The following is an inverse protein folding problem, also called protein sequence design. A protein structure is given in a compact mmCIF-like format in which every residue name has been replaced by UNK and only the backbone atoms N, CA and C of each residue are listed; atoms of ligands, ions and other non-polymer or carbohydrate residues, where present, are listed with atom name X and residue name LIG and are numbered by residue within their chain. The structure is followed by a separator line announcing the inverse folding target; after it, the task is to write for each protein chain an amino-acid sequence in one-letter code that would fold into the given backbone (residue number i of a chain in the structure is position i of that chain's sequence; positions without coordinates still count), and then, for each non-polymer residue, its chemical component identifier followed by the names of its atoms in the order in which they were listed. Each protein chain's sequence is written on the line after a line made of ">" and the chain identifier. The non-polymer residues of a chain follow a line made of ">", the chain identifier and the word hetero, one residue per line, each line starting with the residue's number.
data_IF_884942559554
#
_entry.id   IF_884942559554
#
_cell.length_a   1.000
_cell.length_b   1.000
_cell.length_c   1.000
_cell.angle_alpha   90.00
_cell.angle_beta   90.00
_cell.angle_gamma   90.00
#
_symmetry.space_group_name_H-M   'P 1'
#
loop_
_entity.id
_entity.type
_entity.pdbx_description
1 polymer ?
#
# COMPACT_ATOMS: atom_id res chain seq x y z
N UNK A 1 7.55 -11.15 7.90
CA UNK A 1 8.06 -9.65 8.90
C UNK A 1 8.66 -8.99 8.27
N UNK A 2 8.46 -7.30 8.66
CA UNK A 2 9.32 -6.04 8.01
C UNK A 2 9.74 -5.78 8.93
N UNK A 3 11.53 -5.64 8.22
CA UNK A 3 12.63 -5.08 9.28
C UNK A 3 12.79 -3.85 8.90
N UNK A 4 12.76 -2.98 10.07
CA UNK A 4 13.32 -1.28 10.05
C UNK A 4 15.08 -1.49 10.44
N UNK A 5 15.42 -0.79 9.24
CA UNK A 5 17.01 -0.50 9.76
C UNK A 5 17.21 0.89 10.09
N UNK A 6 18.53 1.41 10.67
CA UNK A 6 18.76 2.28 10.40
C UNK A 6 18.93 2.93 9.20
N UNK A 7 18.70 4.69 8.90
CA UNK A 7 18.64 4.95 8.01
C UNK A 7 19.89 4.79 6.99
N UNK A 8 19.41 4.66 5.62
CA UNK A 8 21.09 4.41 4.90
C UNK A 8 21.26 2.83 4.76
N UNK A 9 21.26 1.89 5.87
CA UNK A 9 21.71 1.02 5.98
C UNK A 9 21.13 -0.47 4.98
N UNK A 10 19.30 -0.20 5.08
CA UNK A 10 18.82 -1.21 3.90
C UNK A 10 19.36 -1.04 2.92
N UNK A 11 20.18 0.48 2.30
CA UNK A 11 20.08 0.49 0.73
C UNK A 11 21.37 0.01 0.84
N UNK A 12 22.43 0.17 1.68
CA UNK A 12 23.96 -0.31 1.58
C UNK A 12 23.94 -1.62 1.29
N UNK A 13 22.84 -2.59 2.16
CA UNK A 13 22.90 -3.73 2.20
C UNK A 13 22.62 -4.43 0.54
N UNK A 14 21.64 -3.97 0.04
CA UNK A 14 20.88 -4.31 -1.41
C UNK A 14 21.88 -4.17 -2.16
N UNK A 15 22.82 -2.23 -1.85
CA UNK A 15 23.26 -2.33 -3.17
C UNK A 15 24.96 -3.18 -2.96
N UNK A 16 25.35 -3.60 -1.87
CA UNK A 16 26.35 -4.18 -1.64
C UNK A 16 26.09 -5.68 -2.31
N UNK A 17 25.10 -6.23 -1.87
CA UNK A 17 24.98 -7.31 -2.34
C UNK A 17 24.88 -7.15 -4.05
N UNK A 18 24.49 -6.05 -4.38
CA UNK A 18 24.22 -6.52 -5.83
C UNK A 18 25.66 -6.27 -6.92
N UNK A 19 26.38 -5.34 -5.75
CA UNK A 19 27.92 -5.59 -6.66
C UNK A 19 28.90 -6.40 -5.99
N UNK A 20 28.51 -7.58 -5.47
CA UNK A 20 29.01 -7.92 -5.04
C UNK A 20 28.65 -9.56 -5.90
N UNK A 21 27.58 -9.50 -6.65
CA UNK A 21 27.07 -10.31 -7.98
C UNK A 21 27.16 -9.90 -8.93
N UNK A 22 27.63 -8.58 -9.13
CA UNK A 22 27.55 -8.18 -9.97
C UNK A 22 26.59 -7.83 -11.04
N UNK A 23 25.34 -7.78 -10.69
CA UNK A 23 23.93 -7.75 -11.03
C UNK A 23 23.43 -6.37 -11.19
N UNK A 24 22.87 -5.94 -12.69
CA UNK A 24 21.49 -4.95 -12.59
C UNK A 24 20.67 -4.92 -11.79
N UNK A 25 19.97 -4.06 -11.59
CA UNK A 25 18.72 -3.89 -10.79
C UNK A 25 17.21 -4.67 -11.07
N UNK A 26 17.52 -4.57 -12.30
CA UNK A 26 16.41 -5.59 -13.11
C UNK A 26 16.34 -7.22 -12.72
N UNK A 27 17.74 -7.65 -13.30
CA UNK A 27 18.17 -8.97 -12.29
C UNK A 27 17.92 -9.46 -11.11
N UNK A 28 18.33 -8.39 -10.05
CA UNK A 28 18.16 -8.78 -8.69
C UNK A 28 16.77 -8.70 -8.79
N UNK A 29 15.63 -8.10 -9.48
CA UNK A 29 14.71 -7.87 -8.97
C UNK A 29 13.84 -9.15 -9.04
N UNK A 30 14.26 -10.09 -10.37
CA UNK A 30 13.90 -10.96 -10.78
C UNK A 30 14.18 -12.60 -9.32
N UNK A 31 15.45 -12.18 -9.28
CA UNK A 31 16.08 -13.07 -8.83
C UNK A 31 15.38 -13.64 -7.17
N UNK A 32 14.97 -12.15 -6.73
CA UNK A 32 14.06 -11.87 -5.22
C UNK A 32 12.55 -12.27 -5.41
N UNK A 33 12.31 -12.57 -6.52
CA UNK A 33 10.44 -12.56 -7.07
C UNK A 33 10.00 -11.35 -6.87
N UNK A 34 10.29 -10.22 -6.84
CA UNK A 34 9.46 -8.40 -6.83
C UNK A 34 10.25 -7.73 -8.27
N UNK A 35 8.84 -6.95 -8.50
CA UNK A 35 8.94 -5.58 -9.04
C UNK A 35 10.08 -4.96 -9.20
N UNK A 36 10.52 -4.61 -9.92
CA UNK A 36 11.69 -3.30 -10.19
C UNK A 36 11.16 -2.39 -9.51
N UNK A 37 9.65 -1.40 -9.30
CA UNK A 37 9.47 -0.37 -8.71
C UNK A 37 9.78 -0.76 -7.07
N UNK A 38 9.46 -2.13 -6.63
CA UNK A 38 9.00 -2.48 -4.93
C UNK A 38 10.63 -2.29 -4.79
N UNK A 39 11.67 -3.38 -5.94
CA UNK A 39 12.78 -2.94 -4.87
C UNK A 39 12.97 -1.32 -5.09
N UNK A 40 13.03 -0.52 -6.09
CA UNK A 40 12.95 0.90 -6.02
C UNK A 40 12.76 1.35 -4.80
N UNK A 41 11.82 0.95 -3.70
CA UNK A 41 11.05 1.39 -2.76
C UNK A 41 11.90 1.36 -1.61
N UNK A 42 12.45 0.02 -1.67
CA UNK A 42 13.53 -0.36 -1.06
C UNK A 42 14.72 0.37 -0.75
N UNK A 43 15.37 0.57 -1.92
CA UNK A 43 16.81 1.25 -2.06
C UNK A 43 16.30 3.07 -1.51
N UNK A 44 15.29 2.83 -1.68
CA UNK A 44 14.47 4.62 -1.23
C UNK A 44 14.21 4.49 0.03
N UNK A 45 14.16 3.37 0.50
CA UNK A 45 13.58 3.23 1.86
C UNK A 45 12.46 3.79 2.02
N UNK A 46 11.68 4.17 1.92
CA UNK A 46 10.29 4.20 1.28
C UNK A 46 9.47 3.44 1.97
N UNK A 47 9.98 1.52 1.55
CA UNK A 47 9.00 0.49 2.15
C UNK A 47 10.27 -0.06 2.58
N UNK A 48 9.82 -1.29 3.87
CA UNK A 48 10.73 -2.19 4.65
C UNK A 48 10.63 -2.99 3.99
N UNK A 49 11.99 -3.90 4.18
CA UNK A 49 12.15 -5.05 3.35
C UNK A 49 11.28 -6.19 4.11
N UNK A 50 11.10 -7.18 3.31
CA UNK A 50 10.80 -8.40 3.60
C UNK A 50 11.91 -9.29 4.53
N UNK A 51 11.65 -9.89 5.34
CA UNK A 51 12.48 -10.76 6.62
C UNK A 51 13.09 -11.91 5.22
N UNK A 52 12.20 -12.48 4.72
CA UNK A 52 12.56 -13.71 3.60
C UNK A 52 13.62 -12.96 2.28
N UNK A 53 12.98 -12.10 1.81
CA UNK A 53 14.39 -11.12 0.96
C UNK A 53 15.57 -10.69 2.24
N UNK A 54 15.36 -10.28 3.35
CA UNK A 54 16.62 -10.07 3.95
C UNK A 54 17.71 -11.35 4.07
N UNK A 55 16.94 -12.42 4.33
CA UNK A 55 17.58 -13.58 4.52
C UNK A 55 18.22 -13.75 3.50
N UNK A 56 18.11 -13.72 2.67
CA UNK A 56 18.52 -13.90 1.16
C UNK A 56 19.58 -13.05 0.78
N UNK A 57 19.67 -12.15 1.56
CA UNK A 57 20.60 -10.89 0.94
C UNK A 57 21.69 -10.89 1.79
N UNK A 58 21.48 -11.05 3.27
CA UNK A 58 22.35 -11.03 3.79
C UNK A 58 22.69 -12.33 4.78
N UNK A 59 23.16 -13.92 3.95
CA UNK A 59 22.91 -15.49 4.71
C UNK A 59 24.09 -14.98 6.44
N UNK A 60 25.04 -13.60 6.38
CA UNK A 60 25.90 -14.12 7.27
C UNK A 60 25.21 -13.52 8.62
N UNK A 61 23.89 -12.57 8.32
CA UNK A 61 23.50 -11.71 8.97
C UNK A 61 24.73 -10.28 9.80
N UNK A 62 25.61 -9.94 8.92
CA UNK A 62 26.22 -9.40 9.32
C UNK A 62 25.65 -7.60 9.53
N UNK A 63 24.17 -7.89 8.72
CA UNK A 63 23.33 -6.17 8.84
C UNK A 63 22.63 -6.58 9.88
N UNK A 64 22.16 -7.43 10.85
CA UNK A 64 21.65 -7.60 12.00
C UNK A 64 21.22 -6.87 13.52
N UNK A 65 23.22 -6.14 13.19
CA UNK A 65 23.20 -5.07 13.96
C UNK A 65 22.70 -4.08 13.82
N UNK A 66 21.99 -3.68 12.53
CA UNK A 66 21.60 -2.16 12.04
C UNK A 66 20.06 -2.67 12.32
N UNK A 67 19.18 -3.61 12.54
CA UNK A 67 17.80 -3.63 12.63
C UNK A 67 17.25 -3.19 13.85
N UNK A 68 16.95 -1.83 13.58
CA UNK A 68 16.63 -1.40 14.69
C UNK A 68 14.95 -1.84 15.47
N UNK A 69 13.63 -2.86 14.25
CA UNK A 69 12.47 -3.37 14.86
C UNK A 69 12.09 -4.07 13.80
N UNK A 70 11.69 -4.86 14.51
CA UNK A 70 10.74 -5.88 13.65
C UNK A 70 9.66 -5.50 13.23
N UNK A 71 8.48 -5.45 12.62
CA UNK A 71 7.18 -5.16 12.56
C UNK A 71 6.64 -6.62 11.92
N UNK A 72 5.48 -6.96 12.76
CA UNK A 72 4.41 -8.15 12.18
C UNK A 72 3.90 -7.54 10.98
N UNK A 73 3.37 -9.15 10.15
CA UNK A 73 3.13 -8.68 9.13
C UNK A 73 1.25 -7.63 8.86
N UNK A 74 0.49 -8.36 10.25
CA UNK A 74 -0.80 -7.35 10.60
C UNK A 74 -0.28 -6.11 11.18
N UNK A 75 0.56 -5.83 11.07
CA UNK A 75 1.40 -4.54 11.97
C UNK A 75 0.27 -3.11 11.37
N UNK A 76 0.12 -3.06 9.59
CA UNK A 76 -0.92 -2.31 9.26
C UNK A 76 -1.97 -2.28 9.62
N UNK A 77 -3.00 -3.61 9.92
CA UNK A 77 -4.11 -3.95 9.77
C UNK A 77 -4.09 -3.86 11.65
N UNK A 78 -3.13 -4.35 12.42
CA UNK A 78 -3.07 -3.98 13.95
C UNK A 78 -3.30 -2.37 13.92
N UNK A 79 -2.88 -1.25 13.64
CA UNK A 79 -2.60 -0.12 13.42
C UNK A 79 -3.87 0.24 13.08
N UNK A 80 -4.81 -0.11 11.92
CA UNK A 80 -6.00 0.13 11.21
C UNK A 80 -7.06 0.26 12.23
N UNK A 81 -7.04 -1.24 12.79
CA UNK A 81 -8.06 -2.00 13.66
C UNK A 81 -8.29 -1.25 14.80
N UNK A 82 -6.90 -1.25 15.45
CA UNK A 82 -7.03 -0.69 16.41
C UNK A 82 -7.42 0.85 16.47
N UNK A 83 -7.14 1.65 15.79
CA UNK A 83 -7.62 3.07 15.32
C UNK A 83 -9.21 3.06 14.64
N UNK A 84 -9.82 1.96 14.25
CA UNK A 84 -11.01 1.78 14.03
C UNK A 84 -11.79 1.29 15.16
N UNK A 85 -12.16 2.43 15.88
CA UNK A 85 -13.10 2.24 17.32
C UNK A 85 -14.51 1.03 16.83
N UNK A 86 -14.54 0.06 16.25
CA UNK A 86 -15.27 -0.54 15.86
C UNK A 86 -16.87 -0.22 15.68
N UNK A 87 -16.79 1.36 14.86
CA UNK A 87 -17.96 1.90 14.13
C UNK A 87 -18.00 1.26 12.53
N UNK A 88 -18.53 0.08 12.19
CA UNK A 88 -19.17 0.10 11.01
C UNK A 88 -20.19 0.94 11.42
N UNK A 89 -19.70 2.32 10.55
CA UNK A 89 -20.87 3.14 10.30
C UNK A 89 -22.21 2.41 10.91
N UNK A 90 -23.16 3.01 11.05
CA UNK A 90 -24.73 2.36 11.25
C UNK A 90 -24.70 3.14 9.82
N UNK A 91 -24.86 3.18 8.08
CA UNK A 91 -25.44 3.42 6.88
C UNK A 91 -27.40 3.09 7.39
N UNK A 92 -27.11 4.89 8.06
CA UNK A 92 -28.86 4.66 7.52
C UNK A 92 -29.15 4.27 5.79
N UNK A 93 -30.18 4.05 5.53
CA UNK A 93 -30.78 3.55 4.15
C UNK A 93 -31.63 4.80 4.12
N UNK A 94 -31.11 6.05 3.34
CA UNK A 94 -32.38 7.54 3.43
C UNK A 94 -33.83 7.27 3.26
N UNK A 95 -34.62 7.85 4.46
CA UNK A 95 -35.99 7.61 3.80
C UNK A 95 -36.23 7.64 1.94
N UNK A 96 -37.04 7.00 1.66
CA UNK A 96 -37.36 7.39 -0.27
C UNK A 96 -38.15 8.45 -0.03
N UNK A 97 -37.86 9.55 -1.27
CA UNK A 97 -38.44 10.40 -1.37
C UNK A 97 -38.57 10.84 -2.77
N UNK A 98 -39.23 11.34 -2.89
CA UNK A 98 -39.17 11.95 -4.60
C UNK A 98 -38.31 12.78 -5.24
N UNK A 99 -38.20 13.82 -4.15
CA UNK A 99 -37.03 14.89 -4.35
C UNK A 99 -35.21 14.31 -4.34
N UNK A 100 -35.35 12.99 -3.93
CA UNK A 100 -34.05 12.36 -3.96
C UNK A 100 -34.05 11.54 -4.75
N UNK A 101 -35.02 10.86 -5.05
CA UNK A 101 -34.59 10.27 -6.52
C UNK A 101 -34.32 11.21 -7.77
N UNK A 102 -35.30 12.32 -8.15
CA UNK A 102 -34.67 13.11 -8.95
C UNK A 102 -33.20 14.00 -8.93
N UNK A 103 -33.42 14.25 -7.52
CA UNK A 103 -31.80 14.85 -7.62
C UNK A 103 -30.91 13.69 -8.55
N UNK A 104 -30.66 12.62 -7.80
CA UNK A 104 -30.35 11.78 -8.42
C UNK A 104 -30.29 11.34 -9.75
N UNK A 105 -31.13 10.90 -10.34
CA UNK A 105 -31.43 10.92 -11.42
C UNK A 105 -30.97 12.11 -12.42
N UNK A 106 -31.06 13.12 -12.06
CA UNK A 106 -30.63 14.40 -12.44
C UNK A 106 -28.95 14.39 -12.62
N UNK A 107 -28.16 13.99 -11.35
CA UNK A 107 -27.04 13.51 -11.38
C UNK A 107 -26.31 12.74 -12.13
N UNK A 108 -27.20 11.37 -11.86
CA UNK A 108 -26.01 10.57 -12.87
C UNK A 108 -26.95 10.46 -14.18
N UNK A 109 -27.28 11.65 -15.26
CA UNK A 109 -28.02 11.88 -16.35
C UNK A 109 -28.91 11.09 -17.07
N UNK A 110 -29.98 10.40 -15.74
CA UNK A 110 -31.27 9.81 -16.53
C UNK A 110 -32.19 10.47 -15.80
N UNK A 111 -32.19 11.93 -15.83
CA UNK A 111 -33.25 12.64 -15.45
C UNK A 111 -34.37 13.00 -16.47
N UNK A 112 -35.15 12.23 -17.13
CA UNK A 112 -36.03 12.63 -17.95
C UNK A 112 -36.98 13.47 -17.64
N UNK A 113 -36.77 14.81 -17.68
CA UNK A 113 -37.85 15.95 -17.42
C UNK A 113 -38.53 15.89 -18.76
N UNK A 114 -39.67 15.57 -18.59
CA UNK A 114 -40.71 16.26 -19.46
C UNK A 114 -41.12 17.24 -19.17
N UNK A 115 -40.77 18.23 -20.01
CA UNK A 115 -41.39 19.49 -19.68
C UNK A 115 -42.46 19.86 -20.80
N UNK A 116 -43.73 19.99 -19.73
CA UNK A 116 -45.17 19.84 -20.59
C UNK A 116 -45.51 21.49 -20.24
N UNK A 117 -44.98 22.12 -21.53
CA UNK A 117 -45.76 23.73 -22.37
C UNK A 117 -46.66 23.55 -22.68
N UNK A 118 -47.60 24.35 -21.71
CA UNK A 118 -48.67 24.68 -22.27
C UNK A 118 -49.30 25.69 -22.99
N UNK A 119 -49.41 25.78 -24.16
CA UNK A 119 -49.67 26.10 -25.02
C UNK A 119 -51.14 27.05 -25.10
N UNK A 120 -51.43 28.31 -24.53
CA UNK A 120 -52.13 29.22 -24.66
C UNK A 120 -53.20 29.55 -25.95
#
# INVERSE_FOLDING_TARGET
>A
MRLKFFKGKQKELIRNFKEEQNLTWKQLANIIGIKEGRLKAYIEETSLIDETIYNFLDKKKDYQKFIIEKKTDYWGKVKGGLKSKGKTKEIREPENSEELAEFYGAMLGDGNSHRTILST
#
